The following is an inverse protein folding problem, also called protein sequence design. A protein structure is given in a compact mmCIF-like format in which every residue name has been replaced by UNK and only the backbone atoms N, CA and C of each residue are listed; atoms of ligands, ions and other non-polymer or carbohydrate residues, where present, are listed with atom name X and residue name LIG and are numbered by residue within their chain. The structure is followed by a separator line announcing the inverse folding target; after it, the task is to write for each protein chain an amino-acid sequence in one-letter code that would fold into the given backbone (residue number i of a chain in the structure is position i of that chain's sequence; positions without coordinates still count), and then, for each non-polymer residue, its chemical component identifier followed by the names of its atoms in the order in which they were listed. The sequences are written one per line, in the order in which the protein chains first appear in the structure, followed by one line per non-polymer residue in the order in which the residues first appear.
data_IF_179556098013
#
_entry.id   IF_179556098013
#
_cell.length_a   1.000
_cell.length_b   1.000
_cell.length_c   1.000
_cell.angle_alpha   90.00
_cell.angle_beta   90.00
_cell.angle_gamma   90.00
#
_symmetry.space_group_name_H-M   'P 1'
#
loop_
_entity.id
_entity.type
_entity.pdbx_description
1 polymer ?
#
# COMPACT_ATOMS: atom_id res chain seq x y z
N UNK A 1 3.37 5.00 -11.96
CA UNK A 1 3.76 5.45 -10.50
C UNK A 1 3.41 4.84 -9.55
N UNK A 2 4.24 5.22 -8.63
CA UNK A 2 3.85 4.30 -7.55
C UNK A 2 2.60 4.05 -6.69
N UNK A 3 1.86 5.38 -6.81
CA UNK A 3 0.99 5.35 -5.95
C UNK A 3 -0.32 5.09 -6.83
N UNK A 4 -0.38 4.76 -8.07
CA UNK A 4 -1.28 4.69 -8.74
C UNK A 4 -2.27 3.51 -8.56
N UNK A 5 -1.45 2.04 -8.35
CA UNK A 5 -1.21 0.54 -7.77
C UNK A 5 -2.37 0.69 -6.20
N UNK A 6 -2.12 1.47 -5.82
CA UNK A 6 -2.47 1.79 -3.74
C UNK A 6 -3.93 2.60 -4.02
N UNK A 7 -3.71 3.42 -4.79
CA UNK A 7 -4.96 4.01 -4.87
C UNK A 7 -5.89 3.47 -5.50
N UNK A 8 -6.17 2.65 -6.54
CA UNK A 8 -6.77 1.41 -7.33
C UNK A 8 -7.06 0.18 -6.42
N UNK A 9 -6.03 0.32 -5.56
CA UNK A 9 -6.31 -0.87 -4.45
C UNK A 9 -7.38 -0.62 -3.52
N UNK A 10 -7.67 0.50 -2.86
CA UNK A 10 -8.05 1.50 -2.00
C UNK A 10 -9.38 1.56 -2.75
N UNK A 11 -9.81 2.21 -3.63
CA UNK A 11 -10.84 2.25 -4.62
C UNK A 11 -11.75 1.38 -4.66
N UNK A 12 -11.34 -0.07 -5.28
CA UNK A 12 -11.58 -0.92 -5.65
C UNK A 12 -12.49 -2.17 -4.31
N UNK A 13 -10.91 -1.61 -3.34
CA UNK A 13 -11.66 -2.36 -1.91
C UNK A 13 -12.85 -1.85 -1.31
N UNK A 14 -13.02 -0.27 -1.18
CA UNK A 14 -14.18 0.27 -0.96
C UNK A 14 -15.67 0.01 -1.68
N UNK A 15 -15.17 0.53 -2.85
CA UNK A 15 -16.58 0.39 -4.15
C UNK A 15 -17.27 -1.02 -3.36
N UNK A 16 -16.20 -1.91 -3.25
CA UNK A 16 -16.33 -3.66 -3.47
C UNK A 16 -17.46 -3.53 -2.55
N UNK A 17 -17.49 -3.22 -1.33
CA UNK A 17 -18.27 -3.12 0.23
C UNK A 17 -19.07 -2.63 0.07
N UNK A 18 -18.72 -0.80 0.34
CA UNK A 18 -19.44 -0.03 0.48
C UNK A 18 -20.04 0.85 -0.44
N UNK A 19 -20.53 0.45 -2.02
CA UNK A 19 -21.20 0.90 -3.18
C UNK A 19 -20.12 1.78 -3.60
N UNK A 20 -21.07 3.28 -3.80
CA UNK A 20 -20.26 4.84 -4.13
C UNK A 20 -19.80 5.36 -2.86
N UNK A 21 -20.11 4.93 -1.88
CA UNK A 21 -20.16 6.01 -0.49
C UNK A 21 -18.57 5.59 0.07
N UNK A 22 -17.03 5.71 -0.64
CA UNK A 22 -16.34 5.71 0.03
C UNK A 22 -15.54 6.72 -0.32
N UNK A 23 -14.58 7.28 0.50
CA UNK A 23 -13.57 8.38 0.70
C UNK A 23 -12.29 7.93 0.62
N UNK A 24 -11.38 8.42 -0.25
CA UNK A 24 -9.80 8.03 -0.51
C UNK A 24 -9.44 9.34 0.02
N UNK A 25 -8.48 9.58 1.02
CA UNK A 25 -7.51 10.58 1.24
C UNK A 25 -6.26 10.33 1.56
N UNK A 26 -6.01 11.39 0.72
CA UNK A 26 -4.07 11.10 0.31
C UNK A 26 -2.92 11.80 1.32
N UNK A 27 -2.33 11.90 1.84
CA UNK A 27 -1.66 12.58 2.92
C UNK A 27 -0.30 12.28 2.62
N UNK A 28 0.88 13.18 2.60
CA UNK A 28 2.21 13.48 2.99
C UNK A 28 2.51 14.30 3.87
N UNK A 29 3.87 13.64 4.43
CA UNK A 29 4.45 14.14 5.75
C UNK A 29 5.99 13.72 5.44
N UNK A 30 6.64 15.04 5.98
CA UNK A 30 7.97 14.84 5.49
C UNK A 30 8.31 14.26 7.49
N UNK A 31 9.32 13.72 7.48
CA UNK A 31 9.90 13.39 8.89
C UNK A 31 11.17 13.48 8.74
N UNK A 32 12.07 14.33 8.79
CA UNK A 32 13.08 14.20 8.67
C UNK A 32 13.68 14.43 7.55
N UNK A 33 14.26 12.77 6.69
CA UNK A 33 14.95 12.47 5.56
C UNK A 33 13.98 11.89 5.32
N UNK A 34 13.07 11.37 5.50
CA UNK A 34 12.05 10.53 5.51
C UNK A 34 10.87 11.18 4.78
N UNK A 35 10.05 10.64 4.20
CA UNK A 35 8.53 10.75 3.42
C UNK A 35 7.02 9.86 3.65
N UNK A 36 6.51 9.93 4.88
CA UNK A 36 5.46 8.91 4.99
C UNK A 36 4.30 9.81 4.03
N UNK A 37 3.82 8.07 2.82
CA UNK A 37 2.73 8.91 2.69
C UNK A 37 1.28 8.05 2.86
N UNK A 38 0.36 8.44 3.17
CA UNK A 38 -0.81 7.92 3.26
C UNK A 38 -1.76 7.72 2.36
N UNK A 39 -2.80 6.36 1.96
CA UNK A 39 -3.72 6.32 0.83
C UNK A 39 -4.34 5.88 2.32
N UNK A 40 -5.48 6.91 2.83
CA UNK A 40 -6.83 6.46 3.45
C UNK A 40 -8.02 5.81 2.59
N UNK A 41 -8.91 5.24 3.41
CA UNK A 41 -9.63 4.45 2.38
C UNK A 41 -11.13 4.18 3.81
N UNK A 42 -12.22 4.66 3.59
CA UNK A 42 -13.39 4.55 4.25
C UNK A 42 -14.22 3.12 4.30
N UNK A 43 -13.56 2.17 3.29
CA UNK A 43 -14.08 0.53 2.96
C UNK A 43 -14.23 0.54 3.87
N UNK A 44 -14.67 -0.95 3.89
CA UNK A 44 -15.01 -1.51 5.25
C UNK A 44 -14.06 -2.63 5.79
N UNK A 45 -12.51 -2.27 5.45
CA UNK A 45 -11.54 -2.97 5.96
C UNK A 45 -11.02 -4.72 5.06
N UNK A 46 -10.23 -5.18 5.53
CA UNK A 46 -10.29 -6.04 4.72
C UNK A 46 -11.27 -7.33 5.47
N UNK A 47 -11.32 -8.82 4.44
CA UNK A 47 -11.91 -9.62 5.00
C UNK A 47 -10.93 -10.59 6.12
N UNK A 48 -11.84 -11.55 6.47
CA UNK A 48 -10.94 -12.53 7.36
C UNK A 48 -9.98 -13.15 6.84
N UNK A 49 -8.47 -12.52 7.57
CA UNK A 49 -7.15 -13.49 6.97
C UNK A 49 -6.46 -12.73 5.72
N UNK A 50 -7.12 -11.91 4.84
CA UNK A 50 -6.97 -11.61 3.91
C UNK A 50 -5.66 -10.26 4.43
N UNK A 51 -6.05 -9.18 5.83
CA UNK A 51 -4.47 -8.73 5.90
C UNK A 51 -3.46 -9.10 6.55
N UNK A 52 -3.52 -10.48 6.66
CA UNK A 52 -2.42 -11.29 7.23
C UNK A 52 -1.57 -11.68 6.05
N UNK A 53 -2.83 -12.08 4.88
CA UNK A 53 -1.94 -12.47 3.40
C UNK A 53 -1.58 -11.25 2.67
N UNK A 54 -1.99 -10.33 3.25
CA UNK A 54 -0.84 -8.80 2.25
C UNK A 54 0.36 -8.93 3.01
N UNK A 55 0.07 -8.76 4.39
CA UNK A 55 1.35 -8.64 5.62
C UNK A 55 2.61 -9.88 4.97
N UNK A 56 1.73 -10.95 4.77
CA UNK A 56 2.87 -11.77 4.63
C UNK A 56 3.54 -11.53 3.06
N UNK A 57 2.92 -11.29 1.98
CA UNK A 57 3.38 -11.34 0.57
C UNK A 57 4.11 -9.93 0.73
N UNK A 58 3.96 -8.88 1.67
CA UNK A 58 4.43 -7.64 1.51
C UNK A 58 6.20 -8.13 2.36
N UNK A 59 6.26 -8.85 3.55
CA UNK A 59 7.40 -9.31 3.96
C UNK A 59 7.79 -9.91 2.88
N UNK A 60 7.61 -11.07 2.37
CA UNK A 60 8.14 -12.11 1.21
C UNK A 60 8.18 -11.82 0.01
N UNK A 61 8.35 -9.87 -0.15
CA UNK A 61 8.15 -9.29 -1.42
C UNK A 61 8.89 -10.19 -2.68
N UNK A 62 10.37 -10.61 -2.35
CA UNK A 62 11.21 -11.37 -3.87
C UNK A 62 10.20 -12.91 -4.02
N UNK A 63 8.96 -13.55 -3.44
CA UNK A 63 8.68 -14.50 -3.78
C UNK A 63 7.03 -13.93 -4.13
N UNK A 64 6.94 -14.89 -5.72
CA UNK A 64 5.65 -14.21 -6.12
C UNK A 64 4.74 -15.93 -5.57
N UNK A 65 3.73 -15.13 -5.02
CA UNK A 65 2.65 -15.87 -4.55
C UNK A 65 1.94 -16.98 -5.27
N UNK A 66 1.30 -18.47 -4.97
CA UNK A 66 0.89 -19.28 -6.10
C UNK A 66 -0.23 -18.32 -6.54
N UNK A 67 -0.99 -17.89 -6.18
CA UNK A 67 -2.46 -17.02 -6.25
C UNK A 67 -2.43 -15.97 -6.24
N UNK A 68 -2.38 -14.62 -7.04
CA UNK A 68 -2.44 -13.17 -7.20
C UNK A 68 -3.43 -12.44 -7.72
N UNK A 69 -4.55 -11.76 -7.16
CA UNK A 69 -5.44 -11.25 -7.79
C UNK A 69 -5.08 -10.03 -8.41
N UNK A 70 -5.62 -9.46 -9.45
CA UNK A 70 -5.16 -8.25 -10.28
C UNK A 70 -4.47 -7.07 -9.64
N UNK A 71 -5.15 -6.54 -8.74
CA UNK A 71 -4.95 -5.64 -7.38
C UNK A 71 -3.68 -5.59 -6.85
N UNK A 72 -3.88 -6.79 -6.64
CA UNK A 72 -2.32 -7.47 -5.47
C UNK A 72 -1.25 -7.57 -6.62
N UNK A 73 -0.96 -8.06 -7.56
CA UNK A 73 0.33 -7.52 -7.88
C UNK A 73 0.92 -6.36 -8.40
N UNK A 74 -0.16 -5.66 -8.68
CA UNK A 74 0.32 -3.94 -9.01
C UNK A 74 1.03 -3.47 -7.15
N UNK A 75 0.13 -4.35 -6.42
CA UNK A 75 0.85 -3.73 -4.88
C UNK A 75 2.02 -4.20 -4.59
N UNK A 76 2.13 -5.40 -5.01
CA UNK A 76 3.65 -6.47 -4.71
C UNK A 76 4.38 -5.45 -5.58
N UNK A 77 4.54 -5.09 -7.09
CA UNK A 77 5.11 -5.20 -7.49
C UNK A 77 5.98 -3.04 -6.98
N UNK A 78 4.88 -2.32 -5.96
CA UNK A 78 5.61 -1.52 -5.98
C UNK A 78 6.49 -1.59 -4.71
N UNK A 79 6.00 -2.58 -3.91
CA UNK A 79 7.15 -3.14 -2.92
C UNK A 79 8.46 -3.55 -3.66
N UNK A 80 8.34 -4.31 -4.78
CA UNK A 80 9.43 -4.72 -4.68
C UNK A 80 10.23 -3.68 -5.80
N UNK A 81 9.77 -2.40 -6.08
CA UNK A 81 10.55 -1.66 -6.54
C UNK A 81 11.23 -0.45 -5.98
N UNK A 82 10.46 -0.33 -4.67
CA UNK A 82 11.15 0.28 -3.25
C UNK A 82 11.69 -0.52 -2.92
N UNK A 83 12.13 -1.50 -2.61
CA UNK A 83 12.60 -2.77 -1.72
C UNK A 83 14.19 -2.82 -2.78
N UNK A 84 14.12 -2.42 -3.92
CA UNK A 84 15.01 -2.71 -4.99
C UNK A 84 16.17 -1.10 -5.32
N UNK A 85 15.20 0.03 -5.16
CA UNK A 85 16.02 1.38 -5.36
C UNK A 85 16.39 1.67 -4.19
N UNK A 86 15.73 1.28 -2.84
CA UNK A 86 15.33 2.11 -1.67
C UNK A 86 16.10 0.88 -0.68
N UNK A 87 16.81 1.61 0.61
CA UNK A 87 16.99 0.86 1.57
C UNK A 87 15.87 -0.34 2.27
N UNK A 88 16.04 -1.12 3.07
CA UNK A 88 14.83 -1.63 3.20
C UNK A 88 14.30 -1.43 4.24
N UNK A 89 14.36 -0.55 5.08
CA UNK A 89 13.72 0.27 5.79
C UNK A 89 12.11 0.69 5.55
N UNK A 90 12.41 1.12 3.99
CA UNK A 90 11.29 1.80 3.26
C UNK A 90 10.40 0.74 2.28
N UNK A 91 9.90 1.11 2.53
CA UNK A 91 8.42 0.46 1.84
C UNK A 91 7.18 0.83 1.95
N UNK A 92 5.97 -0.46 1.81
CA UNK A 92 4.96 -0.64 1.68
C UNK A 92 4.46 -1.07 3.13
N UNK A 93 3.59 -0.42 3.86
CA UNK A 93 2.74 -1.60 5.02
C UNK A 93 1.26 -0.77 4.81
N UNK A 94 0.18 -1.77 5.75
CA UNK A 94 -1.34 -1.60 5.55
C UNK A 94 -1.81 -1.70 7.06
N UNK A 95 -2.49 -0.81 7.44
CA UNK A 95 -3.38 -0.66 9.12
C UNK A 95 -4.81 -0.53 8.49
N UNK A 96 -5.78 -1.29 10.07
CA UNK A 96 -6.80 -1.19 9.77
C UNK A 96 -6.98 0.18 10.40
N UNK A 97 -8.21 0.83 9.62
CA UNK A 97 -8.60 1.93 10.46
C UNK A 97 -9.76 1.03 11.72
N UNK A 98 -9.79 2.30 12.57
CA UNK A 98 -10.53 2.01 14.08
C UNK A 98 -12.23 2.35 13.87
N UNK A 99 -12.09 2.93 12.15
CA UNK A 99 -13.78 3.32 11.61
C UNK A 99 -14.29 1.81 10.26
N UNK A 100 -13.20 1.09 10.17
CA UNK A 100 -13.45 0.16 9.57
C UNK A 100 -12.74 0.11 8.09
N UNK A 101 -12.32 1.44 8.02
CA UNK A 101 -11.67 0.98 6.21
C UNK A 101 -9.57 0.91 6.51
N UNK A 102 -9.14 0.84 5.62
CA UNK A 102 -7.68 0.36 5.52
C UNK A 102 -6.64 1.85 5.51
N UNK A 103 -5.69 1.81 5.60
CA UNK A 103 -4.87 2.95 5.24
C UNK A 103 -3.34 2.30 5.01
N UNK A 104 -3.24 2.49 3.68
CA UNK A 104 -1.81 1.94 3.09
C UNK A 104 -0.89 2.99 3.47
N UNK A 105 0.30 2.50 3.72
CA UNK A 105 1.52 3.67 4.19
C UNK A 105 2.83 3.15 3.54
N UNK A 106 3.16 4.83 3.08
CA UNK A 106 4.54 4.14 1.80
C UNK A 106 5.70 5.11 3.16
N UNK A 107 6.43 4.51 3.11
CA UNK A 107 7.55 5.23 3.69
C UNK A 107 8.79 5.38 2.65
N UNK A 108 9.17 6.66 2.17
CA UNK A 108 10.44 6.44 1.24
C UNK A 108 11.10 7.78 1.86
N UNK A 109 12.49 7.81 1.01
CA UNK A 109 13.96 8.54 1.29
C UNK A 109 13.13 10.15 0.53
N UNK A 110 13.49 11.40 0.74
CA UNK A 110 12.50 12.18 0.46
C UNK A 110 13.58 12.63 -0.45
N UNK A 111 14.95 12.44 -0.51
CA UNK A 111 15.48 12.16 -1.70
C UNK A 111 16.17 11.02 -2.16
N UNK A 112 15.55 10.62 -3.38
CA UNK A 112 16.28 9.73 -3.79
C UNK A 112 17.16 9.74 -4.72
N UNK A 113 18.55 8.99 -4.50
CA UNK A 113 19.33 8.97 -5.41
C UNK A 113 19.00 8.30 -7.20
N UNK A 114 19.29 9.60 -7.62
CA UNK A 114 19.27 9.02 -9.01
C UNK A 114 20.71 8.46 -9.85
N UNK A 115 20.13 7.44 -10.69
CA UNK A 115 21.33 6.93 -11.03
C UNK A 115 21.69 7.57 -12.44
N UNK A 116 23.03 7.87 -12.48
CA UNK A 116 23.00 8.71 -14.02
C UNK A 116 23.91 7.59 -14.99
#
# INVERSE_FOLDING_TARGET
FILQPIVENSLLHGLKNKGYNVTVRISAQRCGENMEISVYDSGSGFSDGKKAELDAMLANYSRQPAKLEGNSIGVLNVQKRIKMLCSREYGLSYTENEDGGVTAHLLLPVKMEEER
#
